data_IF_464678005852
#
_entry.id   IF_464678005852
#
_cell.length_a   1.000
_cell.length_b   1.000
_cell.length_c   1.000
_cell.angle_alpha   90.00
_cell.angle_beta   90.00
_cell.angle_gamma   90.00
#
_symmetry.space_group_name_H-M   'P 1'
#
loop_
_entity.id
_entity.type
_entity.pdbx_description
1 polymer ?
#
# COMPACT_ATOMS: atom_id res chain seq x y z
N UNK A 1 -10.26 -46.85 32.14
CA UNK A 1 -11.69 -45.97 32.93
C UNK A 1 -10.95 -45.03 33.31
N UNK A 2 -11.52 -43.40 33.43
CA UNK A 2 -11.05 -42.34 33.37
C UNK A 2 -10.71 -41.26 32.39
N UNK A 3 -11.58 -40.51 31.28
CA UNK A 3 -11.45 -39.50 30.32
C UNK A 3 -12.35 -38.57 31.28
N UNK A 4 -11.58 -37.17 31.54
CA UNK A 4 -11.63 -36.35 32.27
C UNK A 4 -11.70 -35.11 31.29
N UNK A 5 -13.09 -34.96 30.98
CA UNK A 5 -13.70 -34.00 29.83
C UNK A 5 -12.92 -32.62 30.99
N UNK A 6 -12.88 -31.54 30.50
CA UNK A 6 -12.97 -30.37 30.60
C UNK A 6 -13.50 -29.50 29.54
N UNK A 7 -14.93 -28.92 29.90
CA UNK A 7 -15.61 -27.99 29.52
C UNK A 7 -15.07 -26.78 29.28
N UNK A 8 -14.83 -26.35 28.55
CA UNK A 8 -14.07 -24.74 28.34
C UNK A 8 -15.53 -23.83 27.94
N UNK A 9 -16.17 -23.42 28.44
CA UNK A 9 -16.93 -22.17 28.20
C UNK A 9 -16.42 -20.96 27.71
N UNK A 10 -16.59 -20.87 26.39
CA UNK A 10 -15.81 -19.72 25.87
C UNK A 10 -17.02 -18.14 26.24
N UNK A 11 -17.22 -17.69 26.91
CA UNK A 11 -17.44 -16.28 26.93
C UNK A 11 -17.34 -15.49 25.81
N UNK A 12 -18.20 -15.04 24.83
CA UNK A 12 -18.49 -14.19 24.00
C UNK A 12 -18.48 -12.97 24.09
N UNK A 13 -17.06 -12.31 24.45
CA UNK A 13 -17.14 -11.37 24.78
C UNK A 13 -17.79 -10.23 23.30
N UNK A 14 -18.81 -9.38 23.44
CA UNK A 14 -19.11 -8.17 21.99
C UNK A 14 -18.40 -7.13 22.21
N UNK A 15 -17.59 -7.73 20.79
CA UNK A 15 -16.74 -6.04 20.36
C UNK A 15 -17.40 -5.21 19.88
N UNK A 16 -16.46 -4.01 21.00
CA UNK A 16 -17.28 -2.54 20.61
C UNK A 16 -16.90 -2.50 19.71
N UNK A 17 -17.62 -1.61 18.68
CA UNK A 17 -17.44 -1.43 17.12
C UNK A 17 -17.13 0.17 17.65
N UNK A 18 -16.14 0.78 17.78
CA UNK A 18 -15.62 2.13 17.48
C UNK A 18 -16.16 2.97 16.17
N UNK A 19 -17.24 3.40 16.68
CA UNK A 19 -17.86 4.62 15.48
C UNK A 19 -16.76 5.96 15.08
N UNK A 20 -16.25 5.72 14.45
CA UNK A 20 -14.84 6.57 13.26
C UNK A 20 -15.60 7.45 12.47
N UNK A 21 -16.50 8.23 12.37
CA UNK A 21 -17.25 8.63 11.37
C UNK A 21 -17.27 10.04 11.71
N UNK A 22 -17.01 10.58 12.61
CA UNK A 22 -16.95 11.86 13.03
C UNK A 22 -16.07 13.25 12.16
N UNK A 23 -13.93 12.69 12.46
CA UNK A 23 -13.04 13.75 12.24
C UNK A 23 -12.84 14.22 10.83
N UNK A 24 -13.34 13.68 9.85
CA UNK A 24 -12.80 13.53 8.28
C UNK A 24 -13.61 15.04 7.66
N UNK A 25 -14.72 15.82 8.50
CA UNK A 25 -15.43 16.98 7.61
C UNK A 25 -14.87 17.94 8.47
N UNK A 26 -14.08 18.28 9.82
CA UNK A 26 -13.97 19.38 10.17
C UNK A 26 -13.02 20.20 9.69
N UNK A 27 -11.47 19.37 8.73
CA UNK A 27 -10.56 19.97 8.42
C UNK A 27 -10.10 20.40 6.88
N UNK A 28 -11.46 20.73 5.99
CA UNK A 28 -12.02 20.96 4.86
C UNK A 28 -12.32 22.46 4.80
N UNK A 29 -13.03 23.07 5.95
CA UNK A 29 -13.12 24.55 5.97
C UNK A 29 -12.09 25.41 6.61
N UNK A 30 -11.00 24.86 6.76
CA UNK A 30 -9.93 26.32 7.00
C UNK A 30 -9.03 26.08 6.03
N UNK A 31 -9.36 25.54 4.72
CA UNK A 31 -8.22 25.78 4.01
C UNK A 31 -8.89 26.98 2.39
N UNK A 32 -10.17 27.45 2.97
CA UNK A 32 -10.70 28.45 1.74
C UNK A 32 -10.17 29.38 1.88
N UNK A 33 -9.76 29.94 2.80
CA UNK A 33 -9.58 31.42 3.59
C UNK A 33 -8.11 31.77 2.72
N UNK A 34 -7.25 31.34 2.18
CA UNK A 34 -5.92 32.00 2.42
C UNK A 34 -5.32 32.23 1.08
N UNK A 35 -5.80 31.57 -0.01
CA UNK A 35 -5.19 32.33 -1.78
C UNK A 35 -6.42 33.26 -2.48
N UNK A 36 -6.28 34.59 -1.51
CA UNK A 36 -6.41 35.76 -2.90
C UNK A 36 -5.23 36.28 -3.05
N UNK A 37 -4.17 35.70 -4.06
CA UNK A 37 -2.92 36.03 -4.55
C UNK A 37 -3.70 36.95 -6.31
N UNK A 38 -3.09 38.29 -5.82
CA UNK A 38 -3.49 39.76 -6.70
C UNK A 38 -2.80 39.14 -7.56
N UNK A 39 -3.67 38.92 -8.77
CA UNK A 39 -3.49 39.12 -10.70
C UNK A 39 -3.95 40.63 -10.62
N UNK A 40 -3.02 41.59 -10.49
CA UNK A 40 -2.88 43.07 -11.57
C UNK A 40 -1.87 43.54 -11.52
N UNK A 41 -1.17 43.25 -12.79
CA UNK A 41 -0.62 44.01 -13.42
C UNK A 41 0.51 43.05 -14.96
N UNK A 42 -0.41 44.05 -16.10
CA UNK A 42 0.79 44.22 -17.38
C UNK A 42 1.60 42.75 -17.59
N UNK A 43 0.62 42.18 -19.07
CA UNK A 43 0.76 42.59 -20.28
C UNK A 43 2.22 43.05 -20.74
N UNK A 44 2.77 42.26 -21.09
CA UNK A 44 4.14 42.06 -21.93
C UNK A 44 4.56 40.71 -22.66
N UNK A 45 4.36 40.37 -23.46
CA UNK A 45 4.95 40.08 -24.68
C UNK A 45 6.23 38.87 -24.76
N UNK A 46 6.15 38.05 -24.72
CA UNK A 46 7.74 38.01 -25.88
C UNK A 46 6.99 35.97 -26.26
N UNK A 47 6.55 35.58 -27.39
CA UNK A 47 6.55 34.71 -28.37
C UNK A 47 7.06 33.26 -27.63
N UNK A 48 6.00 31.90 -28.62
CA UNK A 48 5.99 31.06 -28.88
C UNK A 48 7.55 29.84 -28.49
N UNK A 49 6.96 30.03 -27.00
CA UNK A 49 7.84 27.93 -27.13
C UNK A 49 7.19 27.51 -27.45
N UNK A 50 7.17 26.50 -28.32
CA UNK A 50 6.41 25.35 -28.73
C UNK A 50 6.39 24.35 -27.49
N UNK A 51 5.84 24.44 -26.35
CA UNK A 51 5.46 23.13 -25.34
C UNK A 51 4.69 22.10 -26.12
N UNK A 52 5.54 21.48 -27.02
CA UNK A 52 4.97 20.11 -27.50
C UNK A 52 4.89 19.47 -26.03
N UNK A 53 3.32 19.12 -25.91
CA UNK A 53 2.34 18.02 -25.08
C UNK A 53 3.54 16.80 -24.94
N UNK A 54 4.63 17.08 -24.01
CA UNK A 54 4.94 15.79 -23.92
C UNK A 54 3.48 14.53 -23.14
N UNK A 55 3.21 14.10 -24.07
CA UNK A 55 2.34 13.27 -23.90
C UNK A 55 3.15 11.87 -23.77
N UNK A 56 3.55 11.53 -21.98
CA UNK A 56 3.72 10.47 -21.47
C UNK A 56 2.65 9.68 -22.04
N UNK A 57 3.07 8.52 -22.67
CA UNK A 57 2.79 7.15 -22.67
C UNK A 57 2.78 6.73 -21.55
N UNK A 58 2.12 7.00 -20.76
CA UNK A 58 1.62 5.62 -19.94
C UNK A 58 1.93 4.88 -20.54
N UNK A 59 2.59 3.76 -20.72
CA UNK A 59 2.68 2.32 -21.04
C UNK A 59 1.86 2.05 -20.28
N UNK A 60 0.44 1.84 -21.28
CA UNK A 60 -0.58 0.90 -20.83
C UNK A 60 -0.24 -0.92 -20.13
N UNK A 61 0.19 -0.90 -19.21
CA UNK A 61 0.41 -1.46 -18.81
C UNK A 61 -0.72 -2.47 -18.52
N UNK A 62 -1.23 -3.18 -19.60
CA UNK A 62 -2.30 -4.12 -19.41
C UNK A 62 -2.14 -5.00 -18.41
N UNK A 63 -2.40 -5.08 -17.23
CA UNK A 63 -2.05 -6.08 -16.22
C UNK A 63 -2.17 -7.74 -16.84
N UNK A 64 -1.20 -8.29 -16.17
CA UNK A 64 -0.95 -9.51 -17.16
C UNK A 64 -2.28 -10.30 -16.83
N UNK A 65 -3.11 -10.51 -18.12
CA UNK A 65 -4.09 -11.76 -17.98
C UNK A 65 -3.81 -12.59 -17.80
N UNK A 66 -4.64 -13.40 -16.36
CA UNK A 66 -4.55 -14.42 -15.81
C UNK A 66 -5.03 -15.90 -16.81
N UNK A 67 -4.47 -16.82 -17.33
CA UNK A 67 -5.04 -18.11 -17.88
C UNK A 67 -6.30 -17.98 -17.47
N UNK A 68 -7.47 -18.06 -18.00
CA UNK A 68 -8.89 -18.57 -17.33
C UNK A 68 -8.68 -19.94 -18.18
N UNK A 69 -8.98 -21.13 -17.29
CA UNK A 69 -9.47 -22.18 -17.33
C UNK A 69 -11.29 -22.49 -17.77
N UNK A 70 -11.88 -21.32 -17.41
CA UNK A 70 -13.34 -20.74 -17.76
C UNK A 70 -13.86 -21.06 -16.21
N UNK A 71 -13.26 -21.59 -14.96
CA UNK A 71 -13.19 -21.47 -13.94
C UNK A 71 -13.46 -20.58 -13.58
N UNK A 72 -14.03 -20.46 -12.14
CA UNK A 72 -13.93 -18.42 -11.63
C UNK A 72 -12.30 -18.20 -10.47
N UNK A 73 -11.48 -19.07 -11.07
CA UNK A 73 -10.32 -18.19 -10.66
C UNK A 73 -9.82 -17.00 -11.47
N UNK A 74 -10.80 -16.22 -10.89
CA UNK A 74 -10.47 -14.52 -11.15
C UNK A 74 -8.92 -14.60 -10.54
N UNK A 75 -8.16 -13.50 -10.87
CA UNK A 75 -7.10 -13.18 -10.10
C UNK A 75 -7.23 -12.86 -8.56
N UNK A 76 -6.92 -13.61 -7.96
CA UNK A 76 -7.68 -13.91 -6.86
C UNK A 76 -6.95 -12.45 -5.79
N UNK A 77 -5.74 -11.65 -6.17
CA UNK A 77 -5.33 -9.97 -6.07
C UNK A 77 -5.24 -9.28 -6.77
N UNK A 78 -6.45 -8.77 -7.54
CA UNK A 78 -6.27 -7.63 -8.61
C UNK A 78 -5.96 -6.56 -8.02
N UNK A 79 -6.33 -6.19 -6.47
CA UNK A 79 -6.27 -4.55 -6.25
C UNK A 79 -4.93 -4.90 -5.44
N UNK A 80 -3.88 -3.80 -5.23
CA UNK A 80 -3.06 -3.22 -3.90
C UNK A 80 -3.44 -3.39 -2.55
N UNK A 81 -5.11 -2.99 -2.98
CA UNK A 81 -6.03 -2.90 -0.65
C UNK A 81 -5.85 -4.53 -0.84
N UNK A 82 -6.20 -5.61 -1.48
CA UNK A 82 -6.07 -6.79 -1.37
C UNK A 82 -5.00 -7.44 -1.19
N UNK A 83 -3.89 -7.31 -1.62
CA UNK A 83 -2.39 -7.36 -1.52
C UNK A 83 -2.04 -7.13 -0.20
N UNK A 84 -2.11 -5.91 0.32
CA UNK A 84 -1.85 -5.16 1.61
C UNK A 84 -2.51 -6.18 2.77
N UNK A 85 -3.78 -6.32 2.39
CA UNK A 85 -4.86 -6.92 3.34
C UNK A 85 -4.40 -8.52 4.16
N UNK A 86 -3.94 -9.41 2.72
CA UNK A 86 -2.80 -10.27 3.06
C UNK A 86 -1.45 -10.34 3.57
N UNK A 87 -0.88 -9.55 3.11
CA UNK A 87 0.41 -9.15 4.15
C UNK A 87 -0.38 -8.67 5.61
N UNK A 88 -1.32 -8.29 5.62
CA UNK A 88 -1.49 -7.65 6.87
C UNK A 88 -1.48 -8.96 8.12
N UNK A 89 -2.21 -9.88 7.12
CA UNK A 89 -2.80 -10.92 7.97
C UNK A 89 -1.66 -12.34 8.01
N UNK A 90 -0.25 -12.21 7.63
CA UNK A 90 0.47 -13.06 7.64
C UNK A 90 1.33 -12.39 8.30
N UNK A 91 1.99 -11.06 8.26
CA UNK A 91 2.84 -10.32 8.93
C UNK A 91 2.26 -9.91 10.59
N UNK A 92 0.94 -10.27 11.09
CA UNK A 92 0.08 -10.18 12.20
C UNK A 92 0.52 -11.40 12.66
N UNK A 93 0.63 -12.80 12.39
CA UNK A 93 0.82 -14.03 12.53
C UNK A 93 2.22 -14.51 12.91
N UNK A 94 3.42 -13.63 11.84
CA UNK A 94 4.88 -14.03 12.44
C UNK A 94 5.97 -12.96 12.83
N UNK A 95 5.32 -11.79 12.66
CA UNK A 95 5.73 -10.77 13.05
C UNK A 95 5.35 -9.28 13.29
N UNK A 96 4.58 -9.90 14.48
CA UNK A 96 3.41 -8.73 15.65
C UNK A 96 4.47 -7.37 15.69
N UNK A 97 5.83 -7.79 16.41
CA UNK A 97 6.84 -7.17 17.18
C UNK A 97 7.12 -5.75 16.01
N UNK A 98 7.65 -6.36 14.52
CA UNK A 98 7.72 -5.31 13.59
C UNK A 98 6.85 -4.50 12.95
N UNK A 99 5.64 -5.19 13.20
CA UNK A 99 4.44 -4.36 12.94
C UNK A 99 4.51 -2.71 13.56
N UNK A 100 4.92 -2.84 14.53
CA UNK A 100 5.43 -1.95 15.31
C UNK A 100 5.87 -1.03 15.50
N UNK A 101 6.96 -1.16 14.31
CA UNK A 101 8.72 -0.62 14.40
C UNK A 101 7.97 -0.18 12.77
N UNK A 102 7.39 -0.76 11.83
CA UNK A 102 7.35 -0.46 10.58
C UNK A 102 6.32 -0.75 10.16
N UNK A 103 5.39 0.30 10.86
CA UNK A 103 3.75 0.68 10.18
C UNK A 103 2.95 0.82 8.59
N UNK A 104 4.23 1.45 8.07
CA UNK A 104 3.60 1.39 6.86
C UNK A 104 3.93 0.70 6.02
N UNK A 105 2.99 0.42 5.25
CA UNK A 105 3.00 -1.04 4.27
C UNK A 105 2.69 -0.10 3.01
N UNK A 106 3.79 -0.61 1.60
CA UNK A 106 4.04 -0.23 0.96
C UNK A 106 3.45 -1.85 -0.22
N UNK A 107 2.81 -1.62 -1.12
CA UNK A 107 2.85 -2.37 -2.45
C UNK A 107 2.78 -2.05 -3.71
N UNK A 108 3.56 -2.53 -4.30
CA UNK A 108 4.42 -2.17 -5.57
C UNK A 108 4.04 -3.61 -6.03
N UNK A 109 3.51 -3.22 -7.85
CA UNK A 109 3.19 -3.84 -8.56
C UNK A 109 4.15 -4.48 -8.97
N UNK A 110 4.77 -5.28 -9.76
CA UNK A 110 5.40 -6.10 -10.25
C UNK A 110 4.94 -6.50 -11.88
N UNK A 111 3.69 -6.74 -12.10
CA UNK A 111 3.06 -7.36 -13.48
C UNK A 111 2.58 -8.58 -12.65
N UNK A 112 3.19 -9.22 -12.87
CA UNK A 112 2.65 -11.25 -12.65
C UNK A 112 2.58 -11.07 -11.37
N UNK A 113 3.47 -10.24 -10.06
CA UNK A 113 2.90 -10.32 -8.97
C UNK A 113 3.12 -8.85 -8.03
N UNK A 114 2.34 -8.91 -6.86
CA UNK A 114 2.68 -8.12 -5.54
C UNK A 114 3.90 -8.71 -4.68
N UNK A 115 4.43 -7.26 -5.36
CA UNK A 115 5.59 -7.27 -3.74
C UNK A 115 4.79 -6.24 -2.62
N UNK A 116 4.61 -6.35 -1.72
CA UNK A 116 4.49 -6.39 -0.53
C UNK A 116 5.42 -6.25 0.28
N UNK A 117 5.58 -4.96 1.27
CA UNK A 117 6.67 -4.65 2.03
C UNK A 117 6.49 -3.62 3.61
N UNK A 118 7.13 -4.36 4.31
CA UNK A 118 6.90 -2.88 5.21
C UNK A 118 7.97 -1.69 5.03
N UNK A 119 7.40 -0.86 5.93
CA UNK A 119 8.56 0.34 5.23
C UNK A 119 8.47 1.38 6.68
N UNK A 120 9.38 1.87 7.18
CA UNK A 120 9.71 2.84 7.93
C UNK A 120 8.69 4.52 7.85
N UNK A 121 8.31 4.64 8.81
CA UNK A 121 7.41 5.99 8.82
C UNK A 121 7.87 6.95 8.01
N UNK A 122 9.33 7.40 8.24
CA UNK A 122 10.21 8.35 7.45
C UNK A 122 11.70 7.52 7.37
N UNK A 123 11.63 6.70 6.28
CA UNK A 123 13.05 6.48 5.36
C UNK A 123 13.53 7.33 4.92
N UNK A 124 14.60 7.90 5.56
CA UNK A 124 16.00 8.81 5.28
C UNK A 124 16.23 8.67 3.46
N UNK A 125 16.06 10.02 3.14
CA UNK A 125 16.56 9.37 1.81
C UNK A 125 17.84 9.62 1.53
N UNK A 126 18.38 8.35 1.04
CA UNK A 126 20.45 8.59 0.88
C UNK A 126 20.36 9.00 -0.85
N UNK A 127 21.28 10.16 -0.60
CA UNK A 127 21.83 10.77 -2.42
C UNK A 127 22.90 10.09 -2.41
N UNK A 128 23.13 8.83 -3.42
CA UNK A 128 24.40 8.54 -4.14
C UNK A 128 24.33 8.66 -5.37
N UNK A 129 25.53 9.21 -5.77
CA UNK A 129 25.60 9.13 -7.06
C UNK A 129 24.52 9.52 -8.21
N UNK A 130 24.12 10.89 -7.17
CA UNK A 130 22.83 11.68 -8.11
C UNK A 130 21.60 10.91 -8.44
N UNK A 131 21.48 9.63 -7.13
CA UNK A 131 19.99 9.10 -7.60
C UNK A 131 19.72 8.86 -6.33
N UNK A 132 18.43 9.45 -5.88
CA UNK A 132 17.28 9.20 -4.59
C UNK A 132 17.40 7.75 -4.07
N UNK A 133 17.94 7.56 -3.58
CA UNK A 133 17.99 5.60 -2.97
C UNK A 133 17.06 5.99 -1.46
N UNK A 134 16.04 5.86 -1.61
CA UNK A 134 15.49 4.94 -0.13
C UNK A 134 15.83 3.83 0.59
N UNK A 135 17.30 4.18 1.33
CA UNK A 135 17.82 2.51 1.85
C UNK A 135 16.74 2.37 3.02
N UNK A 136 15.89 1.55 3.32
CA UNK A 136 15.34 1.06 4.08
C UNK A 136 16.19 -0.18 5.05
N UNK A 137 16.55 0.61 6.24
CA UNK A 137 17.50 -0.79 6.86
C UNK A 137 16.90 -1.79 7.43
N UNK A 138 17.49 -2.77 7.44
CA UNK A 138 17.24 -4.30 7.35
C UNK A 138 16.12 -4.52 8.56
N UNK A 139 15.62 -5.95 8.21
CA UNK A 139 14.65 -6.59 9.25
C UNK A 139 12.91 -5.94 8.96
N UNK A 140 13.30 -5.48 7.89
CA UNK A 140 11.21 -5.31 7.33
C UNK A 140 10.82 -6.69 6.71
N UNK A 141 9.55 -7.44 6.57
CA UNK A 141 8.92 -8.12 6.34
C UNK A 141 8.72 -7.86 4.93
N UNK A 142 9.02 -8.55 4.14
CA UNK A 142 8.68 -9.05 2.28
C UNK A 142 8.28 -9.41 2.39
N UNK A 143 6.75 -10.00 0.96
CA UNK A 143 5.78 -10.76 0.69
C UNK A 143 5.88 -10.82 -1.01
N UNK A 144 6.35 -11.57 -1.58
CA UNK A 144 5.62 -11.68 -3.33
C UNK A 144 4.23 -12.79 -3.22
N UNK A 145 2.89 -11.98 -3.65
CA UNK A 145 2.23 -12.54 -3.75
C UNK A 145 2.02 -12.40 -5.28
N UNK A 146 1.17 -14.08 -5.89
CA UNK A 146 0.94 -14.43 -7.45
C UNK A 146 -0.08 -13.47 -7.67
N UNK A 147 -0.44 -12.72 -8.30
CA UNK A 147 -2.07 -11.89 -8.73
C UNK A 147 -2.85 -13.25 -8.94
N UNK A 148 -2.67 -14.35 -9.82
CA UNK A 148 -3.29 -14.52 -10.58
C UNK A 148 -3.73 -15.40 -9.50
N UNK A 149 -3.26 -16.87 -8.57
CA UNK A 149 -3.39 -17.40 -7.58
C UNK A 149 -3.19 -17.45 -6.30
N UNK A 150 -3.10 -16.21 -6.36
CA UNK A 150 -2.69 -15.66 -4.62
C UNK A 150 -1.98 -16.28 -4.02
N UNK A 151 -1.16 -16.97 -4.70
CA UNK A 151 0.35 -18.33 -4.26
C UNK A 151 1.36 -17.19 -3.42
N UNK A 152 1.63 -17.53 -2.37
CA UNK A 152 3.01 -16.60 -1.86
C UNK A 152 4.30 -17.49 -2.51
N UNK A 153 4.67 -16.96 -3.02
CA UNK A 153 6.00 -17.68 -3.90
C UNK A 153 7.23 -17.35 -2.32
N UNK A 154 7.36 -16.12 -2.20
CA UNK A 154 8.86 -16.03 -1.27
C UNK A 154 7.66 -14.84 0.45
N UNK A 155 8.47 -15.06 1.14
CA UNK A 155 8.45 -14.23 2.57
C UNK A 155 9.40 -14.34 3.45
N UNK A 156 10.11 -13.32 3.47
CA UNK A 156 11.52 -13.31 4.48
C UNK A 156 11.22 -11.95 4.78
N UNK A 157 12.75 -11.50 5.84
CA UNK A 157 13.13 -10.57 6.08
C UNK A 157 14.51 -10.10 5.14
N UNK A 158 14.09 -8.77 4.78
CA UNK A 158 15.55 -8.01 4.49
C UNK A 158 16.51 -7.70 4.95
N UNK A 159 17.54 -8.21 4.48
CA UNK A 159 18.94 -7.99 5.74
C UNK A 159 19.77 -6.67 5.48
#
# INVERSE_FOLDING_TARGET
>A
MGSGGREFKRSIGTAFVPSFTKSYLECRDKLGAAMRFQIRDAATLILALWAAPSVALAADETPPQCPGDGLAREPFVQSEATAKEIFLAIARARAAHNMKKYPVIQAKDEGDHWEVRQASKNPSPIFAHGVVTTIQGGGQFALHIDKCSGAISNAHFEK
#
